data_IF_934230420658
#
_entry.id   IF_934230420658
#
_cell.length_a   1.000
_cell.length_b   1.000
_cell.length_c   1.000
_cell.angle_alpha   90.00
_cell.angle_beta   90.00
_cell.angle_gamma   90.00
#
_symmetry.space_group_name_H-M   'P 1'
#
loop_
_entity.id
_entity.type
_entity.pdbx_description
1 polymer ?
#
# COMPACT_ATOMS: atom_id res chain seq x y z
N UNK A 1 6.47 -25.19 -18.81
CA UNK A 1 5.52 -24.17 -18.53
C UNK A 1 4.52 -25.15 -17.81
N UNK A 2 4.44 -25.49 -16.81
CA UNK A 2 3.03 -26.78 -15.87
C UNK A 2 2.21 -26.74 -16.62
N UNK A 3 1.93 -28.30 -17.00
CA UNK A 3 0.97 -28.95 -17.76
C UNK A 3 -0.83 -28.03 -17.73
N UNK A 4 -1.20 -27.77 -18.53
CA UNK A 4 -2.50 -26.83 -18.21
C UNK A 4 -3.48 -28.13 -17.66
N UNK A 5 -3.19 -29.64 -18.20
CA UNK A 5 -4.03 -30.67 -17.27
C UNK A 5 -3.85 -31.25 -15.98
N UNK A 6 -2.91 -30.79 -15.45
CA UNK A 6 -2.53 -30.53 -14.06
C UNK A 6 -3.03 -29.60 -13.04
N UNK A 7 -3.31 -28.42 -13.85
CA UNK A 7 -3.63 -27.27 -13.11
C UNK A 7 -5.50 -27.76 -13.04
N UNK A 8 -5.86 -28.22 -14.37
CA UNK A 8 -7.53 -28.19 -14.27
C UNK A 8 -7.73 -29.20 -12.89
N UNK A 9 -6.85 -30.73 -12.77
CA UNK A 9 -7.14 -31.38 -11.61
C UNK A 9 -6.49 -31.00 -10.04
N UNK A 10 -5.55 -29.66 -10.12
CA UNK A 10 -5.38 -28.93 -9.37
C UNK A 10 -7.19 -28.07 -8.67
N UNK A 11 -7.78 -27.78 -9.50
CA UNK A 11 -8.71 -26.96 -9.22
C UNK A 11 -9.69 -27.58 -9.08
N UNK A 12 -10.10 -28.67 -9.52
CA UNK A 12 -11.38 -29.48 -9.23
C UNK A 12 -10.95 -30.40 -7.70
N UNK A 13 -10.00 -30.92 -7.75
CA UNK A 13 -9.43 -31.06 -6.13
C UNK A 13 -9.81 -30.19 -4.90
N UNK A 14 -9.53 -28.95 -5.43
CA UNK A 14 -9.81 -27.88 -4.60
C UNK A 14 -10.68 -27.54 -4.16
N UNK A 15 -11.89 -27.52 -5.46
CA UNK A 15 -13.00 -27.13 -5.36
C UNK A 15 -14.44 -28.30 -4.65
N UNK A 16 -13.55 -29.44 -4.46
CA UNK A 16 -14.25 -30.64 -3.73
C UNK A 16 -14.17 -30.88 -2.31
N UNK A 17 -13.60 -29.52 -1.70
CA UNK A 17 -13.46 -29.42 -0.40
C UNK A 17 -13.28 -27.80 -0.15
N UNK A 18 -14.85 -27.54 -0.17
CA UNK A 18 -14.84 -26.35 0.34
C UNK A 18 -14.80 -26.09 1.72
N UNK A 19 -14.44 -26.38 2.65
CA UNK A 19 -14.33 -26.22 4.11
C UNK A 19 -12.98 -26.19 4.03
N UNK A 20 -12.07 -26.68 3.78
CA UNK A 20 -10.66 -26.56 3.44
C UNK A 20 -10.28 -25.17 2.46
N UNK A 21 -11.01 -25.20 1.41
CA UNK A 21 -10.48 -24.09 0.89
C UNK A 21 -11.12 -22.45 1.95
N UNK A 22 -11.79 -22.27 2.42
CA UNK A 22 -12.40 -21.57 3.16
C UNK A 22 -11.29 -21.28 4.34
N UNK A 23 -10.83 -22.25 5.33
CA UNK A 23 -10.22 -22.35 6.26
C UNK A 23 -8.60 -21.77 5.38
N UNK A 24 -8.33 -22.54 4.80
CA UNK A 24 -6.95 -21.84 3.81
C UNK A 24 -7.07 -20.62 3.79
N UNK A 25 -7.84 -20.05 2.91
CA UNK A 25 -8.19 -18.63 2.52
C UNK A 25 -8.30 -17.63 3.66
N UNK A 26 -8.75 -18.33 4.52
CA UNK A 26 -8.90 -17.19 5.63
C UNK A 26 -7.48 -17.28 6.89
N UNK A 27 -6.36 -17.74 6.46
CA UNK A 27 -5.18 -18.51 7.21
C UNK A 27 -4.30 -17.61 6.01
N UNK A 28 -4.54 -17.08 4.97
CA UNK A 28 -3.54 -16.88 3.82
C UNK A 28 -4.14 -15.07 4.61
N UNK A 29 -5.21 -14.79 4.33
CA UNK A 29 -5.72 -13.11 4.79
C UNK A 29 -5.46 -12.58 6.15
N UNK A 30 -5.42 -14.23 7.26
CA UNK A 30 -5.05 -13.48 8.42
C UNK A 30 -3.29 -13.59 8.57
N UNK A 31 -2.84 -13.95 7.90
CA UNK A 31 -0.89 -14.26 7.58
C UNK A 31 -0.69 -12.57 7.34
N UNK A 32 -1.55 -12.19 6.58
CA UNK A 32 -0.84 -10.92 5.87
C UNK A 32 -1.77 -9.54 6.21
N UNK A 33 -2.64 -9.68 6.52
CA UNK A 33 -3.91 -8.63 6.80
C UNK A 33 -4.40 -8.91 8.28
N UNK A 34 -4.03 -9.81 8.99
CA UNK A 34 -4.65 -9.55 10.27
C UNK A 34 -3.95 -8.99 10.98
N UNK A 35 -4.52 -8.88 12.40
CA UNK A 35 -4.09 -7.25 13.44
C UNK A 35 -2.55 -8.05 14.06
N UNK A 36 -1.64 -8.09 13.36
CA UNK A 36 -0.44 -7.58 13.72
C UNK A 36 0.55 -6.27 13.22
N UNK A 37 0.38 -5.63 13.61
CA UNK A 37 0.87 -4.44 13.77
C UNK A 37 2.03 -4.25 14.40
N UNK A 38 2.73 -4.96 13.75
CA UNK A 38 4.22 -5.25 14.16
C UNK A 38 5.23 -4.06 14.39
N UNK A 39 5.26 -3.14 15.12
CA UNK A 39 6.04 -2.18 15.71
C UNK A 39 7.25 -1.88 14.76
N UNK A 40 7.13 -0.87 13.79
CA UNK A 40 7.76 -0.40 12.34
C UNK A 40 9.46 0.21 13.69
N UNK A 41 10.46 -0.55 13.22
CA UNK A 41 11.11 0.25 13.70
C UNK A 41 11.21 1.70 13.41
N UNK A 42 11.42 2.72 14.08
CA UNK A 42 11.41 3.67 14.67
C UNK A 42 13.12 3.78 13.58
N UNK A 43 12.86 5.56 12.64
CA UNK A 43 14.39 5.29 12.38
C UNK A 43 14.74 6.11 13.16
N UNK A 44 16.73 5.86 13.21
CA UNK A 44 16.82 6.96 14.01
C UNK A 44 17.11 8.58 13.67
N UNK A 45 16.62 9.21 15.11
CA UNK A 45 16.76 10.39 15.05
C UNK A 45 17.98 10.81 14.78
N UNK A 46 17.94 11.21 13.63
CA UNK A 46 19.19 12.20 12.97
C UNK A 46 18.94 14.00 13.54
N UNK A 47 19.63 14.38 14.48
CA UNK A 47 19.22 15.78 14.75
C UNK A 47 19.28 16.58 13.51
N UNK A 48 17.76 17.66 13.30
CA UNK A 48 17.60 18.46 12.54
C UNK A 48 18.89 19.34 12.77
N UNK A 49 19.64 19.93 11.32
CA UNK A 49 20.63 21.16 11.36
C UNK A 49 19.73 22.18 11.87
N UNK A 50 20.65 22.56 12.55
CA UNK A 50 19.71 24.37 13.40
C UNK A 50 19.58 25.05 11.90
N UNK A 51 18.17 25.62 12.08
CA UNK A 51 17.97 26.53 10.34
C UNK A 51 18.67 27.51 10.53
N UNK A 52 19.45 27.80 9.29
CA UNK A 52 20.13 28.74 8.65
C UNK A 52 19.10 29.79 9.04
N UNK A 53 19.47 30.87 9.76
CA UNK A 53 18.56 32.00 9.94
C UNK A 53 18.51 32.96 8.84
N UNK A 54 16.46 32.58 9.07
CA UNK A 54 16.01 33.43 7.60
C UNK A 54 16.63 35.10 7.71
N UNK A 55 16.69 35.25 5.84
CA UNK A 55 17.11 36.77 5.73
C UNK A 55 15.43 36.91 5.94
N UNK A 56 15.69 38.59 6.45
CA UNK A 56 14.17 38.96 5.89
C UNK A 56 13.99 39.97 4.85
N UNK A 57 13.40 38.58 4.01
CA UNK A 57 13.78 39.12 2.38
C UNK A 57 11.73 39.40 2.10
N UNK A 58 11.57 40.68 1.63
CA UNK A 58 10.03 41.20 1.51
C UNK A 58 8.92 39.53 0.79
N UNK A 59 7.62 39.99 1.39
CA UNK A 59 7.05 38.58 1.43
C UNK A 59 6.81 38.78 0.05
N UNK A 60 7.54 37.52 -0.70
CA UNK A 60 6.92 36.85 -2.13
C UNK A 60 5.13 36.30 -1.81
N UNK A 61 4.23 36.79 -2.48
CA UNK A 61 2.96 36.36 -2.98
C UNK A 61 2.36 35.22 -3.41
N UNK A 62 1.96 34.37 -2.28
CA UNK A 62 1.72 32.94 -2.31
C UNK A 62 0.88 32.64 -4.10
N UNK A 63 1.34 31.62 -4.17
CA UNK A 63 0.49 30.50 -5.29
C UNK A 63 1.54 30.53 -6.84
N UNK A 64 1.74 29.29 -6.91
CA UNK A 64 1.93 28.98 -8.55
C UNK A 64 1.39 27.73 -8.53
N UNK A 65 0.67 26.80 -7.65
CA UNK A 65 0.10 25.38 -7.40
C UNK A 65 -1.21 25.48 -7.78
N UNK A 66 -2.02 26.49 -8.21
CA UNK A 66 -3.45 26.87 -9.07
C UNK A 66 -3.88 25.45 -9.82
N UNK A 67 -4.52 24.82 -9.56
CA UNK A 67 -4.52 23.00 -9.84
C UNK A 67 -5.62 23.30 -11.21
N UNK A 68 -5.12 23.04 -12.24
CA UNK A 68 -6.40 23.23 -13.58
C UNK A 68 -7.05 22.30 -13.46
N UNK A 69 -8.08 23.10 -13.20
CA UNK A 69 -9.44 22.54 -12.73
C UNK A 69 -9.57 22.08 -14.32
N UNK A 70 -10.18 20.80 -14.40
CA UNK A 70 -10.77 19.91 -15.72
C UNK A 70 -11.98 20.33 -16.21
N UNK A 71 -11.44 21.01 -17.69
CA UNK A 71 -12.21 21.62 -18.97
C UNK A 71 -13.90 21.67 -18.70
N UNK A 72 -14.73 22.28 -18.36
CA UNK A 72 -15.98 22.11 -18.51
C UNK A 72 -16.58 21.43 -19.71
N UNK A 73 -17.93 20.43 -18.39
CA UNK A 73 -18.66 19.13 -19.67
C UNK A 73 -19.67 20.44 -20.61
N UNK A 74 -19.53 19.84 -21.96
CA UNK A 74 -20.60 20.10 -22.93
C UNK A 74 -20.74 21.55 -23.33
#
# INVERSE_FOLDING_TARGET
MPDVLEQLGFADLVCDDPDWLRDEFAAIIDANFGEAERPRPRPPAIPLPEPAGRPRGPERVSQPWRRQRSPPRS
#
